data_IF_907777555633
#
_entry.id   IF_907777555633
#
_cell.length_a   1.000
_cell.length_b   1.000
_cell.length_c   1.000
_cell.angle_alpha   90.00
_cell.angle_beta   90.00
_cell.angle_gamma   90.00
#
_symmetry.space_group_name_H-M   'P 1'
#
loop_
_entity.id
_entity.type
_entity.pdbx_description
1 polymer ?
#
# COMPACT_ATOMS: atom_id res chain seq x y z
N UNK A 1 -18.13 -0.54 -13.99
CA UNK A 1 -17.95 0.08 -14.98
C UNK A 1 -19.53 0.28 -15.53
N UNK A 2 -20.68 -0.26 -15.25
CA UNK A 2 -21.86 -1.01 -15.93
C UNK A 2 -22.66 0.52 -15.35
N UNK A 3 -22.71 0.67 -14.45
CA UNK A 3 -22.77 2.11 -13.58
C UNK A 3 -22.81 3.37 -14.51
N UNK A 4 -21.68 3.47 -14.40
CA UNK A 4 -20.95 4.89 -15.09
C UNK A 4 -21.45 4.97 -16.74
N UNK A 5 -21.30 3.73 -17.78
CA UNK A 5 -21.95 3.56 -18.98
C UNK A 5 -23.56 2.97 -19.21
N UNK A 6 -24.24 3.15 -18.05
CA UNK A 6 -25.89 2.84 -18.46
C UNK A 6 -26.85 4.34 -17.43
N UNK A 7 -25.87 4.29 -16.52
CA UNK A 7 -26.36 5.81 -15.60
C UNK A 7 -26.03 7.18 -15.50
N UNK A 8 -24.75 7.58 -15.92
CA UNK A 8 -24.15 8.12 -15.91
C UNK A 8 -23.31 8.89 -15.09
N UNK A 9 -23.70 7.86 -13.80
CA UNK A 9 -23.02 8.22 -12.64
C UNK A 9 -21.22 7.76 -12.91
N UNK A 10 -20.76 9.42 -12.06
CA UNK A 10 -19.36 9.30 -11.76
C UNK A 10 -18.82 8.02 -11.14
N UNK A 11 -18.10 7.27 -11.33
CA UNK A 11 -17.37 6.04 -10.93
C UNK A 11 -15.95 6.11 -11.12
N UNK A 12 -14.84 6.07 -9.61
CA UNK A 12 -13.54 5.63 -10.31
C UNK A 12 -13.35 4.62 -8.91
N UNK A 13 -12.04 3.88 -9.11
CA UNK A 13 -11.54 2.70 -8.82
C UNK A 13 -10.25 2.57 -8.25
N UNK A 14 -10.12 2.84 -7.29
CA UNK A 14 -8.86 2.59 -6.34
C UNK A 14 -8.84 0.60 -5.89
N UNK A 15 -7.68 0.36 -6.18
CA UNK A 15 -7.12 -1.26 -6.04
C UNK A 15 -6.19 -0.31 -4.94
N UNK A 16 -6.55 -1.04 -3.82
CA UNK A 16 -5.38 -0.38 -2.34
C UNK A 16 -4.20 -1.55 -1.92
N UNK A 17 -3.26 -0.99 -2.32
CA UNK A 17 -2.34 -2.24 -1.73
C UNK A 17 -1.94 -1.74 -0.19
N UNK A 18 -2.25 -3.07 0.71
CA UNK A 18 -1.15 -3.26 1.92
C UNK A 18 -1.58 -1.66 2.60
N UNK A 19 -2.35 -1.25 3.44
CA UNK A 19 -2.47 -0.11 4.99
C UNK A 19 -2.16 -0.75 5.85
N UNK A 20 -1.22 0.53 6.60
CA UNK A 20 -1.43 -0.28 7.99
C UNK A 20 -1.93 1.36 8.59
N UNK A 21 -2.28 1.37 10.10
CA UNK A 21 -3.52 2.59 10.72
C UNK A 21 -3.81 1.62 12.23
N UNK A 22 -3.97 2.98 13.32
CA UNK A 22 -4.68 2.40 14.45
C UNK A 22 -6.11 1.73 13.98
N UNK A 23 -6.47 0.64 14.74
CA UNK A 23 -7.77 -0.18 15.05
C UNK A 23 -7.59 -1.34 14.07
N UNK A 24 -6.52 -1.84 13.17
CA UNK A 24 -6.22 -2.93 12.48
C UNK A 24 -5.87 -3.89 13.61
N UNK A 25 -6.34 -5.17 12.73
CA UNK A 25 -5.37 -6.73 13.36
C UNK A 25 -3.94 -6.68 13.82
N UNK A 26 -3.48 -7.05 14.72
CA UNK A 26 -2.08 -6.46 15.11
C UNK A 26 -1.38 -8.05 14.20
N UNK A 27 -2.35 -9.04 13.81
CA UNK A 27 -1.45 -10.64 13.32
C UNK A 27 -2.09 -10.31 11.79
N UNK A 28 -2.30 -9.41 11.08
CA UNK A 28 -2.76 -8.94 9.31
C UNK A 28 -1.10 -8.96 9.19
N UNK A 29 -0.27 -9.68 8.65
CA UNK A 29 1.35 -10.10 8.15
C UNK A 29 1.54 -9.45 6.77
N UNK A 30 1.05 -8.17 6.76
CA UNK A 30 1.07 -7.36 5.13
C UNK A 30 0.94 -5.87 5.12
N UNK A 31 2.21 -5.79 4.89
CA UNK A 31 3.09 -4.51 4.96
C UNK A 31 3.22 -3.92 4.13
N UNK A 32 2.93 -2.61 3.77
CA UNK A 32 2.88 -1.25 4.65
C UNK A 32 2.78 -0.30 3.72
N UNK A 33 1.62 0.58 4.05
CA UNK A 33 1.34 2.05 3.50
C UNK A 33 1.15 2.99 4.37
N UNK A 34 1.46 4.01 4.56
CA UNK A 34 1.39 5.16 5.67
C UNK A 34 0.05 5.81 5.03
N UNK A 35 -1.29 5.53 5.89
CA UNK A 35 -2.62 5.68 5.65
C UNK A 35 -2.63 7.58 4.88
N UNK A 36 -2.42 8.34 5.22
CA UNK A 36 -2.20 9.85 4.97
C UNK A 36 -1.94 9.42 3.20
N UNK A 37 -0.93 9.08 3.06
CA UNK A 37 -0.55 8.80 1.60
C UNK A 37 -1.04 8.48 0.42
N UNK A 38 -1.75 7.61 1.32
CA UNK A 38 -3.18 6.76 0.16
C UNK A 38 -3.99 7.65 0.30
N UNK A 39 -4.57 8.24 1.34
CA UNK A 39 -5.61 8.96 1.37
C UNK A 39 -5.46 10.35 0.26
N UNK A 40 -4.13 10.86 0.04
CA UNK A 40 -3.63 11.47 -0.89
C UNK A 40 -4.25 11.25 -2.25
N UNK A 41 -3.72 9.92 -2.74
CA UNK A 41 -3.70 9.01 -3.89
C UNK A 41 -5.19 8.85 -4.38
N UNK A 42 -6.60 8.69 -2.76
CA UNK A 42 -7.46 8.41 -2.99
C UNK A 42 -8.53 9.64 -3.26
N UNK A 43 -7.81 11.11 -2.84
CA UNK A 43 -8.58 12.36 -3.02
C UNK A 43 -8.50 12.83 -4.52
N UNK A 44 -7.09 12.82 -5.20
CA UNK A 44 -6.51 12.80 -6.81
C UNK A 44 -7.41 11.92 -7.62
N UNK A 45 -7.46 11.02 -6.90
CA UNK A 45 -8.66 9.71 -7.86
C UNK A 45 -9.92 10.26 -8.90
N UNK A 46 -10.36 10.95 -7.13
CA UNK A 46 -12.02 11.14 -7.13
C UNK A 46 -12.12 12.76 -7.64
N UNK A 47 -10.67 13.67 -7.96
CA UNK A 47 -11.09 15.10 -8.40
C UNK A 47 -10.45 14.95 -10.12
N UNK A 48 -9.81 13.97 -10.15
CA UNK A 48 -9.46 13.44 -11.35
C UNK A 48 -10.22 13.05 -12.35
N UNK A 49 -10.72 12.98 -13.88
CA UNK A 49 -11.30 13.28 -14.96
C UNK A 49 -11.15 11.41 -15.01
N UNK A 50 -10.24 10.56 -14.44
CA UNK A 50 -9.72 9.22 -15.12
C UNK A 50 -11.04 7.90 -14.77
N UNK A 51 -11.86 7.43 -15.22
CA UNK A 51 -12.27 6.25 -15.23
C UNK A 51 -11.72 4.79 -15.71
N UNK A 52 -11.14 4.47 -14.44
CA UNK A 52 -10.19 2.88 -14.72
C UNK A 52 -9.76 2.42 -12.87
N UNK A 53 -9.35 1.21 -13.43
CA UNK A 53 -9.04 0.50 -11.95
C UNK A 53 -7.20 1.37 -12.01
N UNK A 54 -6.85 1.98 -10.70
CA UNK A 54 -5.76 2.89 -10.19
C UNK A 54 -5.39 1.40 -9.01
N UNK A 55 -4.09 1.29 -9.19
CA UNK A 55 -3.05 0.91 -7.73
C UNK A 55 -2.95 1.80 -7.01
N UNK A 56 -2.79 2.12 -5.71
CA UNK A 56 -2.55 2.71 -5.14
C UNK A 56 -2.10 2.03 -4.06
N UNK A 57 -0.25 2.17 -3.44
CA UNK A 57 0.19 1.12 -2.89
C UNK A 57 2.13 1.96 -2.80
N UNK A 58 2.97 0.79 -1.96
CA UNK A 58 4.28 0.84 -2.22
C UNK A 58 4.86 0.05 -3.65
N UNK A 59 5.38 1.25 -4.54
CA UNK A 59 6.19 0.56 -5.55
C UNK A 59 7.78 0.01 -5.02
N UNK A 60 7.98 0.60 -3.74
CA UNK A 60 8.88 0.82 -3.06
C UNK A 60 9.30 -0.94 -2.20
N UNK A 61 9.79 -1.89 -2.63
CA UNK A 61 9.87 -3.26 -2.10
C UNK A 61 10.66 -2.73 -1.15
N UNK A 62 9.99 -3.74 -0.03
CA UNK A 62 10.59 -3.36 1.50
C UNK A 62 9.69 -4.90 2.15
N UNK A 63 11.03 -5.55 2.50
CA UNK A 63 10.82 -7.08 2.73
C UNK A 63 10.17 -7.26 4.30
N UNK A 64 9.79 -8.42 4.30
CA UNK A 64 9.07 -8.99 5.86
C UNK A 64 10.51 -8.87 6.61
N UNK A 65 11.72 -9.37 6.33
CA UNK A 65 12.96 -9.20 6.84
C UNK A 65 13.42 -7.82 7.38
N UNK A 66 13.64 -7.11 6.41
CA UNK A 66 13.52 -5.59 6.99
C UNK A 66 12.54 -4.69 7.56
N UNK A 67 11.45 -5.51 7.49
CA UNK A 67 9.99 -4.69 8.38
C UNK A 67 10.17 -5.48 9.94
N UNK A 68 11.24 -6.73 9.87
CA UNK A 68 11.40 -7.60 11.42
C UNK A 68 12.16 -7.21 12.18
N UNK A 69 12.90 -6.74 11.27
CA UNK A 69 14.36 -5.79 11.81
C UNK A 69 13.99 -4.38 12.37
N UNK A 70 13.53 -3.86 11.44
CA UNK A 70 12.69 -2.13 12.72
C UNK A 70 11.97 -2.15 13.64
N UNK A 71 11.32 -3.35 13.46
CA UNK A 71 10.36 -3.53 14.83
C UNK A 71 11.39 -4.09 15.67
N UNK A 72 12.15 -5.01 15.51
CA UNK A 72 12.95 -5.29 16.83
C UNK A 72 13.91 -4.06 16.98
N UNK A 73 14.55 -3.41 15.95
CA UNK A 73 15.27 -1.95 16.65
C UNK A 73 14.45 -1.01 17.37
N UNK A 74 13.02 -1.13 17.15
CA UNK A 74 12.32 0.29 17.67
C UNK A 74 11.54 -0.05 18.63
N UNK A 75 11.48 -1.27 18.94
CA UNK A 75 10.28 -2.16 20.06
C UNK A 75 11.02 -2.48 20.89
N UNK A 76 11.65 -3.48 20.86
CA UNK A 76 12.26 -5.05 21.31
C UNK A 76 12.96 -5.34 20.34
N UNK A 77 14.72 -4.79 21.20
CA UNK A 77 15.89 -5.36 20.30
C UNK A 77 16.54 -6.70 20.32
N UNK A 78 15.48 -6.93 21.78
CA UNK A 78 15.29 -8.66 22.29
C UNK A 78 14.57 -9.63 21.73
N UNK A 79 13.61 -9.18 21.05
CA UNK A 79 12.58 -9.81 19.51
C UNK A 79 13.51 -11.14 18.67
N UNK A 80 12.61 -12.03 18.77
CA UNK A 80 13.49 -13.27 17.84
C UNK A 80 12.69 -13.38 16.83
N UNK A 81 13.31 -12.65 15.66
CA UNK A 81 12.87 -13.21 14.55
C UNK A 81 12.79 -14.79 14.26
N UNK A 82 11.45 -15.29 13.43
CA UNK A 82 11.55 -16.81 13.28
C UNK A 82 10.91 -16.59 11.90
N UNK A 83 11.58 -17.65 10.77
CA UNK A 83 11.21 -17.92 9.59
C UNK A 83 10.95 -19.32 9.45
N UNK A 84 9.40 -18.93 8.82
CA UNK A 84 8.53 -19.97 8.71
C UNK A 84 8.42 -20.06 6.72
N UNK A 85 7.90 -21.21 6.55
CA UNK A 85 7.61 -21.79 5.29
C UNK A 85 6.16 -20.61 5.00
N UNK A 86 6.33 -20.17 3.39
CA UNK A 86 5.15 -19.64 2.89
C UNK A 86 3.95 -20.56 3.15
N UNK A 87 2.97 -19.69 3.20
CA UNK A 87 1.65 -21.16 2.37
C UNK A 87 1.56 -20.60 1.14
N UNK A 88 0.64 -22.04 0.43
CA UNK A 88 0.78 -22.00 -0.60
C UNK A 88 -0.04 -21.05 -1.29
N UNK A 89 -1.25 -20.43 -0.57
CA UNK A 89 -2.34 -19.63 -1.25
C UNK A 89 -1.46 -18.44 -1.52
N UNK A 90 -0.21 -18.09 -0.76
CA UNK A 90 0.36 -16.39 -0.77
C UNK A 90 1.01 -16.48 -1.75
N UNK A 91 0.37 -14.70 -2.57
CA UNK A 91 0.67 -14.65 -4.19
C UNK A 91 1.85 -13.87 -3.96
N UNK A 92 3.27 -14.89 -4.90
CA UNK A 92 4.56 -14.61 -5.02
C UNK A 92 4.75 -13.11 -5.43
N UNK A 93 4.23 -12.50 -6.09
CA UNK A 93 4.61 -10.93 -6.53
C UNK A 93 3.70 -10.16 -5.64
N UNK A 94 4.42 -9.23 -4.85
CA UNK A 94 3.62 -8.54 -3.90
C UNK A 94 3.47 -6.67 -4.22
N UNK A 95 4.32 -6.56 -5.19
CA UNK A 95 4.85 -5.28 -5.81
C UNK A 95 3.57 -4.71 -6.82
N UNK A 96 2.86 -3.39 -6.44
CA UNK A 96 1.89 -3.23 -6.85
C UNK A 96 2.65 -2.11 -8.41
N UNK A 97 2.25 -2.26 -9.72
CA UNK A 97 2.63 -1.53 -10.98
C UNK A 97 1.57 0.18 -10.63
N UNK A 98 2.32 0.70 -10.04
CA UNK A 98 1.58 2.20 -9.80
C UNK A 98 1.86 3.13 -11.00
N UNK A 99 2.15 2.65 -11.89
CA UNK A 99 2.83 3.47 -13.29
C UNK A 99 1.85 4.41 -14.07
N UNK A 100 0.51 3.51 -13.79
CA UNK A 100 -1.04 4.48 -14.00
C UNK A 100 -0.91 5.76 -12.89
N UNK A 101 -1.07 5.48 -11.62
CA UNK A 101 -1.57 6.65 -10.68
C UNK A 101 -0.12 7.82 -10.85
N UNK A 102 0.97 7.51 -11.14
CA UNK A 102 2.40 8.24 -11.45
C UNK A 102 1.98 9.21 -12.32
N UNK A 103 1.43 8.38 -13.44
CA UNK A 103 0.98 9.32 -14.97
C UNK A 103 0.15 10.29 -15.01
N UNK A 104 -1.21 9.53 -14.31
CA UNK A 104 -2.39 10.46 -14.44
C UNK A 104 -2.80 10.84 -13.24
N UNK A 105 -2.38 10.82 -11.82
CA UNK A 105 -2.93 11.52 -10.57
C UNK A 105 -1.44 12.33 -10.49
N UNK A 106 0.02 12.53 -10.71
CA UNK A 106 1.09 12.88 -10.79
C UNK A 106 1.17 12.66 -8.88
N UNK A 107 1.20 11.12 -8.57
CA UNK A 107 1.19 10.50 -7.45
C UNK A 107 2.63 9.69 -7.11
N UNK A 108 3.57 10.18 -6.02
CA UNK A 108 4.36 9.73 -6.00
C UNK A 108 4.99 9.19 -4.71
N UNK A 109 5.41 7.78 -4.04
CA UNK A 109 5.81 7.83 -3.03
C UNK A 109 6.98 7.26 -2.81
N UNK A 110 7.64 7.99 -1.84
CA UNK A 110 8.72 8.07 -1.14
C UNK A 110 8.93 6.59 -0.54
N UNK A 111 10.79 6.74 -0.09
CA UNK A 111 10.53 4.91 0.63
C UNK A 111 10.38 4.99 1.92
N UNK A 112 10.81 3.90 2.80
CA UNK A 112 10.08 4.03 4.26
C UNK A 112 11.34 4.44 4.59
N UNK A 113 12.63 4.32 4.35
CA UNK A 113 14.24 4.74 4.91
C UNK A 113 13.88 6.30 4.91
N UNK A 114 13.57 6.74 4.35
CA UNK A 114 13.48 8.52 4.33
C UNK A 114 12.73 9.51 4.91
N UNK A 115 11.97 8.20 6.15
CA UNK A 115 10.97 8.71 6.97
C UNK A 115 11.37 8.49 8.85
N UNK A 116 12.48 7.50 8.96
CA UNK A 116 12.19 7.10 10.36
C UNK A 116 13.03 7.93 11.02
N UNK A 117 13.77 8.62 10.89
CA UNK A 117 13.70 9.82 11.48
C UNK A 117 13.29 11.03 12.03
N UNK A 118 12.66 10.44 13.17
CA UNK A 118 12.34 11.29 14.51
C UNK A 118 12.62 11.89 15.13
#
# INVERSE_FOLDING_TARGET
MDYHRGAGVEVRIARIFNTYGPRMCIDDGRVVSYFVAQVEGLMRLMEGEHVGPFNLGNPGEFTMLEFAEVVQETIDPNAKIEFRPNTEDDPHKRTPDISRAKSYLAWNRRSLSERVSL
#
